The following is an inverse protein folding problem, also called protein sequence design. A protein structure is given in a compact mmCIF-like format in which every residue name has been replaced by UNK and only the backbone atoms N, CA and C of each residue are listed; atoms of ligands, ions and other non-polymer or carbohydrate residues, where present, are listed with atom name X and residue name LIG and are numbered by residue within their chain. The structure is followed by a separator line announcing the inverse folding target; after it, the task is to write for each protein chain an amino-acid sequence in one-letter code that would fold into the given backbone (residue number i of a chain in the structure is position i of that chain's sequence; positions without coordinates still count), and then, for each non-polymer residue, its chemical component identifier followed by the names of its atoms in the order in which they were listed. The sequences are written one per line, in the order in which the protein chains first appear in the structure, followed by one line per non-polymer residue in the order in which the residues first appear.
data_IF_250124123982
#
_entry.id   IF_250124123982
#
_cell.length_a   1.000
_cell.length_b   1.000
_cell.length_c   1.000
_cell.angle_alpha   90.00
_cell.angle_beta   90.00
_cell.angle_gamma   90.00
#
_symmetry.space_group_name_H-M   'P 1'
#
loop_
_entity.id
_entity.type
_entity.pdbx_description
1 polymer ?
#
# COMPACT_ATOMS: atom_id res chain seq x y z
N UNK A 1 -18.51 -19.12 -13.00
CA UNK A 1 -17.76 -19.69 -11.76
C UNK A 1 -16.51 -19.76 -11.98
N UNK A 2 -15.15 -19.16 -12.11
CA UNK A 2 -14.14 -19.94 -12.28
C UNK A 2 -13.77 -20.41 -10.74
N UNK A 3 -13.21 -21.36 -10.56
CA UNK A 3 -12.93 -21.87 -9.45
C UNK A 3 -11.74 -21.46 -9.01
N UNK A 4 -11.96 -20.63 -8.20
CA UNK A 4 -10.19 -20.15 -7.03
C UNK A 4 -9.64 -21.24 -6.67
N UNK A 5 -8.18 -21.51 -6.87
CA UNK A 5 -7.35 -22.77 -7.06
C UNK A 5 -7.53 -22.24 -5.48
N UNK A 6 -6.99 -21.14 -4.96
CA UNK A 6 -6.68 -20.93 -3.42
C UNK A 6 -7.64 -20.13 -2.83
N UNK A 7 -8.02 -20.10 -2.01
CA UNK A 7 -8.93 -19.67 -0.59
C UNK A 7 -8.01 -18.87 0.34
N UNK A 8 -6.49 -18.89 0.11
CA UNK A 8 -5.59 -18.12 1.33
C UNK A 8 -5.89 -16.42 0.40
N UNK A 9 -5.32 -15.81 1.43
CA UNK A 9 -5.61 -14.22 1.28
C UNK A 9 -3.22 -14.19 1.34
N UNK A 10 -2.84 -13.18 1.00
CA UNK A 10 -1.76 -12.37 1.18
C UNK A 10 -1.61 -11.13 1.59
N UNK A 11 -1.05 -11.27 2.66
CA UNK A 11 -1.08 -10.11 2.92
C UNK A 11 0.69 -9.55 2.97
N UNK A 12 1.01 -8.23 2.57
CA UNK A 12 1.44 -7.68 1.72
C UNK A 12 2.03 -6.49 2.56
N UNK A 13 2.95 -6.83 3.09
CA UNK A 13 3.56 -5.79 4.46
C UNK A 13 5.12 -5.28 3.82
N UNK A 14 5.02 -4.01 4.39
CA UNK A 14 6.13 -3.12 4.24
C UNK A 14 6.40 -2.84 5.84
N UNK A 15 7.46 -2.64 6.21
CA UNK A 15 8.06 -2.16 7.62
C UNK A 15 9.63 -1.56 7.82
N UNK A 16 9.44 -0.42 8.54
CA UNK A 16 10.49 0.27 8.85
C UNK A 16 11.24 0.38 10.33
N UNK A 17 10.00 0.44 11.17
CA UNK A 17 10.53 0.73 12.49
C UNK A 17 9.16 0.28 13.40
N UNK A 18 8.99 0.62 14.67
CA UNK A 18 7.91 -0.40 15.56
C UNK A 18 7.58 -1.50 15.63
N UNK A 19 9.15 -2.03 16.06
CA UNK A 19 9.23 -3.89 16.02
C UNK A 19 8.17 -4.87 17.09
N UNK A 20 7.81 -4.18 18.01
CA UNK A 20 6.49 -4.82 18.84
C UNK A 20 5.12 -4.36 18.21
N UNK A 21 5.24 -3.28 17.68
CA UNK A 21 3.13 -3.47 16.88
C UNK A 21 3.15 -4.37 15.56
N UNK A 22 4.52 -4.24 14.85
CA UNK A 22 4.66 -5.86 13.88
C UNK A 22 4.72 -6.83 14.39
N UNK A 23 5.47 -7.54 15.61
CA UNK A 23 4.76 -8.35 15.92
C UNK A 23 3.05 -8.81 16.62
N UNK A 24 2.95 -7.81 17.14
CA UNK A 24 1.42 -7.72 17.07
C UNK A 24 0.27 -8.01 15.78
N UNK A 25 0.92 -6.86 15.14
CA UNK A 25 0.19 -6.87 13.53
C UNK A 25 0.65 -8.60 12.90
N UNK A 26 1.63 -9.34 13.19
CA UNK A 26 2.23 -10.29 12.71
C UNK A 26 1.31 -11.67 13.46
N UNK A 27 0.95 -11.64 14.85
CA UNK A 27 -0.05 -12.37 15.46
C UNK A 27 -1.51 -12.44 15.00
N UNK A 28 -1.84 -11.14 14.80
CA UNK A 28 -3.55 -11.22 14.33
C UNK A 28 -3.77 -11.69 12.88
N UNK A 29 -2.78 -11.05 12.22
CA UNK A 29 -2.64 -12.03 10.87
C UNK A 29 -2.31 -13.38 11.09
N UNK A 30 -1.89 -14.22 11.75
CA UNK A 30 -1.76 -15.70 11.83
C UNK A 30 -3.02 -16.66 11.66
N UNK A 31 -3.46 -16.78 10.44
CA UNK A 31 -4.79 -17.09 10.04
C UNK A 31 -3.83 -18.65 8.93
N UNK A 32 -4.84 -19.70 9.15
CA UNK A 32 -4.62 -20.75 8.11
C UNK A 32 -5.05 -20.81 6.61
N UNK A 33 -5.98 -19.46 6.31
CA UNK A 33 -5.76 -19.01 5.17
C UNK A 33 -5.61 -17.84 4.37
N UNK A 34 -4.26 -17.36 5.62
CA UNK A 34 -3.15 -16.87 5.25
C UNK A 34 -1.99 -16.59 4.90
N UNK A 35 -1.21 -16.20 4.49
CA UNK A 35 -0.18 -16.29 4.34
C UNK A 35 0.93 -14.70 4.07
N UNK A 36 1.82 -14.08 4.47
CA UNK A 36 2.45 -12.61 5.18
C UNK A 36 3.03 -12.63 4.06
N UNK A 37 3.85 -12.11 3.33
CA UNK A 37 5.04 -11.53 2.27
C UNK A 37 5.93 -9.99 3.64
N UNK A 38 7.08 -10.14 4.10
CA UNK A 38 6.97 -8.92 4.78
C UNK A 38 8.35 -8.57 4.19
N UNK A 39 8.50 -7.38 3.89
CA UNK A 39 9.63 -6.34 3.31
C UNK A 39 10.27 -5.64 4.27
N UNK A 40 11.27 -5.84 4.99
CA UNK A 40 12.23 -4.89 6.39
C UNK A 40 12.92 -4.00 5.30
N UNK A 41 12.56 -2.73 5.28
CA UNK A 41 13.74 -1.53 4.77
C UNK A 41 15.17 -2.10 5.29
N UNK A 42 15.83 -1.73 4.20
CA UNK A 42 17.09 -2.05 4.35
C UNK A 42 18.12 -1.17 5.21
N UNK A 43 17.46 -0.08 5.66
CA UNK A 43 18.22 0.90 6.65
C UNK A 43 17.50 0.47 8.09
N UNK A 44 16.47 -0.27 8.41
CA UNK A 44 16.02 -0.72 9.84
C UNK A 44 16.51 -1.52 9.91
N UNK A 45 17.45 -1.03 11.42
CA UNK A 45 17.60 -1.79 12.45
C UNK A 45 16.75 -2.44 13.43
N UNK A 46 17.62 -3.49 14.17
CA UNK A 46 17.09 -4.20 15.40
C UNK A 46 16.07 -5.57 15.15
N UNK A 47 15.12 -6.15 13.80
CA UNK A 47 14.65 -6.89 13.36
C UNK A 47 14.92 -8.21 13.38
N UNK A 48 15.08 -8.38 14.57
CA UNK A 48 15.22 -9.87 14.73
C UNK A 48 14.39 -11.33 14.06
N UNK A 49 14.82 -11.53 12.90
CA UNK A 49 14.04 -12.18 11.90
C UNK A 49 13.21 -13.48 12.61
N UNK A 50 14.23 -14.81 13.28
CA UNK A 50 13.50 -15.89 14.42
C UNK A 50 12.44 -14.99 15.24
N UNK A 51 12.64 -13.87 15.92
CA UNK A 51 11.15 -13.39 16.75
C UNK A 51 10.08 -13.02 15.85
N UNK A 52 10.28 -12.63 14.88
CA UNK A 52 8.79 -12.61 14.01
C UNK A 52 8.65 -13.63 13.45
N UNK A 53 9.01 -14.74 12.88
CA UNK A 53 8.98 -16.17 12.60
C UNK A 53 7.78 -17.27 13.70
N UNK A 54 8.35 -16.81 15.42
CA UNK A 54 7.58 -17.13 16.44
C UNK A 54 6.34 -16.44 16.56
N UNK A 55 6.13 -15.58 15.66
CA UNK A 55 4.63 -14.73 16.06
C UNK A 55 3.77 -15.24 14.87
N UNK A 56 3.94 -16.15 14.01
CA UNK A 56 3.42 -16.82 13.19
C UNK A 56 2.99 -18.20 13.11
N UNK A 57 2.43 -18.78 13.38
CA UNK A 57 2.10 -20.21 13.69
C UNK A 57 1.45 -21.32 12.74
N UNK A 58 0.28 -20.32 12.23
CA UNK A 58 -0.73 -21.08 11.47
C UNK A 58 -0.88 -20.56 9.93
N UNK A 59 -0.06 -19.68 9.51
CA UNK A 59 0.23 -19.26 8.87
C UNK A 59 1.60 -19.47 7.90
N UNK A 60 2.25 -18.71 6.91
CA UNK A 60 3.43 -18.74 6.45
C UNK A 60 4.24 -17.39 6.27
N UNK A 61 5.21 -17.06 7.17
CA UNK A 61 5.38 -15.51 7.25
C UNK A 61 6.89 -15.59 5.95
N UNK A 62 7.07 -15.06 4.55
CA UNK A 62 8.14 -14.79 3.66
C UNK A 62 8.81 -13.72 4.18
N UNK A 63 10.00 -13.81 4.35
CA UNK A 63 11.10 -12.59 4.70
C UNK A 63 11.36 -12.23 2.93
N UNK A 64 11.00 -10.75 2.22
CA UNK A 64 11.09 -10.62 0.98
C UNK A 64 12.68 -9.54 0.77
N UNK A 65 13.98 -10.74 0.27
CA UNK A 65 15.02 -10.33 -0.01
C UNK A 65 14.91 -10.57 -1.57
N UNK A 66 16.06 -9.35 -1.66
CA UNK A 66 16.93 -8.35 -0.91
C UNK A 66 16.19 -7.35 -0.27
N UNK A 67 16.28 -6.91 0.53
CA UNK A 67 16.16 -5.76 1.57
C UNK A 67 16.26 -4.50 0.46
N UNK A 68 15.21 -3.69 -0.06
CA UNK A 68 15.37 -2.21 -0.20
C UNK A 68 15.52 -1.13 0.46
N UNK A 69 16.35 -0.06 0.23
CA UNK A 69 16.49 1.23 0.49
C UNK A 69 14.82 2.21 0.55
N UNK A 70 14.15 1.90 1.01
CA UNK A 70 12.99 2.69 0.63
C UNK A 70 13.14 4.14 1.00
N UNK A 71 13.22 5.13 -0.02
CA UNK A 71 13.14 6.58 0.04
C UNK A 71 11.39 6.81 -0.30
N UNK A 72 11.05 7.91 0.89
CA UNK A 72 9.93 8.75 0.57
C UNK A 72 9.68 9.31 -0.55
N UNK A 73 8.56 8.84 -1.25
CA UNK A 73 8.35 9.75 -2.57
C UNK A 73 8.95 9.60 -3.89
N UNK A 74 9.72 8.38 -3.77
CA UNK A 74 10.82 8.13 -4.81
C UNK A 74 10.40 6.17 -5.15
N UNK A 75 11.00 6.01 -6.72
CA UNK A 75 10.39 4.96 -7.05
C UNK A 75 10.55 3.36 -6.47
N UNK A 76 11.60 3.82 -5.11
CA UNK A 76 11.69 2.66 -4.09
C UNK A 76 10.46 2.02 -3.31
N UNK A 77 9.26 2.93 -3.50
CA UNK A 77 8.22 2.52 -2.72
C UNK A 77 7.40 1.67 -3.98
N UNK A 78 7.23 2.09 -5.04
CA UNK A 78 6.81 1.35 -6.11
C UNK A 78 7.35 -0.12 -6.02
N UNK A 79 9.03 0.37 -6.37
CA UNK A 79 9.60 -0.99 -6.29
C UNK A 79 9.61 -2.41 -5.33
N UNK A 80 9.05 -1.41 -3.93
CA UNK A 80 8.85 -2.25 -3.13
C UNK A 80 7.30 -3.37 -2.93
N UNK A 81 6.60 -2.29 -3.37
CA UNK A 81 5.14 -2.68 -3.71
C UNK A 81 4.98 -4.28 -4.73
N UNK A 82 5.91 -3.68 -6.15
CA UNK A 82 5.84 -4.43 -7.07
C UNK A 82 6.85 -5.69 -6.31
N UNK A 83 7.59 -6.15 -5.81
CA UNK A 83 8.33 -7.08 -5.04
C UNK A 83 7.54 -7.93 -4.40
N UNK A 84 7.03 -6.98 -3.82
CA UNK A 84 6.03 -8.20 -2.57
C UNK A 84 4.61 -8.77 -3.43
N UNK A 85 4.20 -7.68 -4.71
CA UNK A 85 3.46 -9.06 -5.50
C UNK A 85 4.05 -10.22 -6.37
N UNK A 86 4.97 -9.73 -7.33
CA UNK A 86 6.15 -10.54 -7.76
C UNK A 86 6.13 -11.77 -6.76
N UNK A 87 6.41 -11.39 -5.36
CA UNK A 87 7.35 -12.25 -4.65
C UNK A 87 5.64 -13.56 -4.46
N UNK A 88 4.39 -12.74 -4.11
CA UNK A 88 3.60 -13.44 -3.74
C UNK A 88 2.67 -14.31 -4.94
N UNK A 89 2.76 -13.70 -6.28
CA UNK A 89 1.58 -13.99 -7.17
C UNK A 89 1.87 -15.31 -7.56
N UNK A 90 2.85 -16.22 -7.66
CA UNK A 90 3.33 -17.44 -8.18
C UNK A 90 2.34 -18.64 -7.02
N UNK A 91 1.60 -18.08 -5.96
CA UNK A 91 0.84 -18.85 -5.14
C UNK A 91 -0.35 -18.66 -5.61
N UNK A 92 -1.08 -17.71 -6.63
CA UNK A 92 -2.43 -17.31 -6.80
C UNK A 92 -3.38 -17.23 -5.56
N UNK A 93 -3.15 -16.51 -4.90
CA UNK A 93 -3.60 -16.25 -3.65
C UNK A 93 -5.52 -15.77 -3.98
N UNK A 94 -6.66 -15.94 -3.28
CA UNK A 94 -7.87 -15.42 -3.79
C UNK A 94 -7.77 -13.47 -3.52
N UNK A 95 -6.94 -13.12 -2.49
CA UNK A 95 -6.76 -11.61 -2.55
C UNK A 95 -5.11 -10.86 -2.00
N UNK A 96 -4.84 -10.11 -2.41
CA UNK A 96 -3.75 -9.98 -1.84
C UNK A 96 -4.05 -7.82 -1.29
N UNK A 97 -3.47 -8.20 0.36
CA UNK A 97 -3.37 -7.00 0.73
C UNK A 97 -2.26 -6.32 1.05
N UNK A 98 -1.90 -4.33 0.53
CA UNK A 98 -1.25 -3.84 0.98
C UNK A 98 -0.93 -3.26 2.16
N UNK A 99 -0.25 -3.15 2.89
CA UNK A 99 -0.49 -3.10 4.35
C UNK A 99 1.09 -2.52 4.83
N UNK A 100 0.87 -1.34 5.90
CA UNK A 100 2.28 -0.96 6.57
C UNK A 100 2.25 -1.77 7.42
N UNK A 101 4.01 -2.16 8.26
CA UNK A 101 3.79 -2.68 9.58
C UNK A 101 2.89 -1.69 10.65
N UNK A 102 2.31 -0.83 10.97
CA UNK A 102 2.07 0.24 11.71
C UNK A 102 0.50 -0.01 11.23
N UNK A 103 -0.25 -0.76 10.59
CA UNK A 103 -1.31 -1.05 10.41
C UNK A 103 -1.88 -1.97 11.19
N UNK A 104 -3.12 -1.80 11.85
CA UNK A 104 -3.87 -2.84 12.40
C UNK A 104 -4.85 -3.34 11.52
N UNK A 105 -5.48 -4.44 12.22
CA UNK A 105 -6.65 -5.16 11.04
C UNK A 105 -7.60 -4.90 12.77
N UNK A 106 -9.12 -4.31 12.40
CA UNK A 106 -10.30 -4.09 13.22
C UNK A 106 -11.12 -5.34 13.50
N UNK A 107 -11.09 -6.50 12.86
CA UNK A 107 -11.85 -7.56 12.47
C UNK A 107 -11.26 -8.93 12.63
N UNK A 108 -11.66 -9.87 13.33
CA UNK A 108 -10.66 -10.94 13.59
C UNK A 108 -10.92 -11.39 11.43
N UNK A 109 -9.97 -12.34 11.96
CA UNK A 109 -9.37 -13.12 10.51
C UNK A 109 -10.50 -13.40 9.54
N UNK A 110 -11.45 -14.44 10.65
CA UNK A 110 -12.63 -15.04 10.19
C UNK A 110 -13.38 -13.95 9.38
N UNK A 111 -14.04 -12.94 10.00
CA UNK A 111 -14.89 -11.99 9.74
C UNK A 111 -14.35 -11.43 8.22
N UNK A 112 -13.18 -10.87 8.23
CA UNK A 112 -12.47 -10.24 7.01
C UNK A 112 -12.19 -11.12 5.80
N UNK A 113 -11.96 -12.83 6.10
CA UNK A 113 -12.30 -13.67 5.32
C UNK A 113 -13.68 -13.67 4.41
N UNK A 114 -14.69 -13.92 5.18
CA UNK A 114 -16.00 -13.87 5.20
C UNK A 114 -16.56 -12.85 4.07
N UNK A 115 -15.79 -11.10 4.65
CA UNK A 115 -15.97 -10.04 3.85
C UNK A 115 -15.43 -10.50 2.36
N UNK A 116 -14.42 -10.68 2.20
CA UNK A 116 -13.95 -10.95 0.64
C UNK A 116 -14.38 -12.29 0.15
N UNK A 117 -14.74 -13.32 0.65
CA UNK A 117 -15.30 -14.25 0.24
C UNK A 117 -17.06 -14.32 -0.16
N UNK A 118 -17.95 -13.10 0.36
CA UNK A 118 -18.93 -12.96 -0.19
C UNK A 118 -18.86 -11.63 -1.10
N UNK A 119 -18.08 -11.10 -1.37
CA UNK A 119 -17.72 -9.87 -2.50
C UNK A 119 -16.25 -10.15 -3.32
N UNK A 120 -16.07 -11.45 -3.61
CA UNK A 120 -15.27 -11.79 -4.30
C UNK A 120 -15.49 -11.75 -6.34
N UNK A 121 -13.92 -10.87 -6.72
CA UNK A 121 -14.25 -10.38 -8.11
C UNK A 121 -13.93 -8.90 -7.94
N UNK A 122 -14.44 -8.01 -6.22
CA UNK A 122 -14.12 -6.44 -6.64
C UNK A 122 -12.49 -6.43 -5.87
N UNK A 123 -12.35 -5.33 -6.60
CA UNK A 123 -10.65 -4.54 -6.63
C UNK A 123 -11.17 -3.33 -5.77
N UNK A 124 -10.92 -3.32 -4.34
CA UNK A 124 -10.40 -2.25 -3.36
C UNK A 124 -9.36 -1.33 -3.56
N UNK A 125 -9.36 -0.31 -4.58
CA UNK A 125 -8.76 0.52 -4.84
C UNK A 125 -9.45 1.96 -4.57
N UNK A 126 -8.83 2.89 -4.17
CA UNK A 126 -9.40 4.08 -3.92
C UNK A 126 -8.93 5.12 -4.74
N UNK A 127 -9.85 5.68 -5.79
CA UNK A 127 -9.59 6.89 -6.42
C UNK A 127 -9.82 8.57 -6.02
N UNK A 128 -9.00 9.34 -5.48
CA UNK A 128 -9.20 10.32 -4.66
C UNK A 128 -10.21 11.47 -5.54
N UNK A 129 -9.94 11.42 -6.73
CA UNK A 129 -10.56 12.48 -8.02
C UNK A 129 -10.70 12.02 -9.46
N UNK A 130 -11.57 12.61 -10.15
CA UNK A 130 -11.52 11.76 -11.15
C UNK A 130 -10.83 12.49 -12.48
N UNK A 131 -10.32 13.81 -12.13
CA UNK A 131 -8.59 14.58 -12.05
C UNK A 131 -7.82 15.06 -11.44
N UNK A 132 -6.37 14.78 -12.14
CA UNK A 132 -5.40 15.03 -11.28
C UNK A 132 -5.48 16.91 -11.20
N UNK A 133 -5.13 17.20 -9.61
CA UNK A 133 -4.63 18.81 -9.86
C UNK A 133 -3.29 18.78 -10.51
N UNK A 134 -3.10 20.56 -10.58
CA UNK A 134 -2.12 21.05 -11.06
C UNK A 134 -0.69 20.38 -10.88
N UNK A 135 -0.81 20.36 -9.52
CA UNK A 135 0.70 19.84 -8.86
C UNK A 135 0.70 18.55 -8.91
N UNK A 136 0.06 17.41 -9.06
CA UNK A 136 -0.19 15.85 -9.26
C UNK A 136 -0.09 15.61 -10.60
N UNK A 137 -0.58 16.93 -11.97
CA UNK A 137 0.11 16.76 -12.67
C UNK A 137 1.46 16.58 -13.36
N UNK A 138 2.25 18.09 -12.41
CA UNK A 138 3.13 17.89 -12.20
C UNK A 138 3.91 16.77 -11.79
N UNK A 139 3.91 15.95 -10.68
CA UNK A 139 4.19 14.84 -10.40
C UNK A 139 4.49 13.78 -11.63
N UNK A 140 4.06 13.32 -12.72
CA UNK A 140 4.16 12.69 -13.95
C UNK A 140 4.36 12.68 -14.91
N UNK A 141 3.83 14.21 -15.18
CA UNK A 141 4.36 15.15 -16.29
C UNK A 141 6.17 15.69 -16.59
N UNK A 142 6.79 15.53 -14.96
CA UNK A 142 8.24 16.01 -15.43
C UNK A 142 8.87 14.87 -14.55
N UNK A 143 10.54 14.90 -14.99
CA UNK A 143 11.06 14.42 -14.31
C UNK A 143 11.82 14.78 -13.09
N UNK A 144 11.61 13.76 -11.95
CA UNK A 144 12.04 14.53 -10.26
C UNK A 144 13.30 13.36 -10.01
N UNK A 145 14.51 14.37 -10.76
CA UNK A 145 15.43 13.34 -10.00
C UNK A 145 15.92 13.36 -9.22
N UNK A 146 15.76 14.34 -8.52
CA UNK A 146 15.70 15.03 -6.77
C UNK A 146 14.15 14.64 -5.82
N UNK A 147 13.64 13.23 -5.78
CA UNK A 147 13.09 12.61 -4.94
C UNK A 147 13.32 12.47 -3.49
N UNK A 148 13.25 13.27 -2.56
CA UNK A 148 13.21 13.56 -1.17
C UNK A 148 12.48 14.52 -0.55
N UNK A 149 11.85 13.71 0.45
CA UNK A 149 10.60 14.48 1.14
C UNK A 149 11.83 15.72 1.85
N UNK A 150 12.96 15.43 2.30
CA UNK A 150 13.77 17.18 3.23
C UNK A 150 14.80 17.55 1.66
N UNK A 151 15.31 18.24 1.40
CA UNK A 151 15.98 19.02 0.65
C UNK A 151 16.67 19.99 1.27
N UNK A 152 18.32 19.84 1.19
CA UNK A 152 18.99 21.13 1.47
C UNK A 152 18.76 22.14 0.69
N UNK A 153 19.61 23.47 0.82
CA UNK A 153 19.23 24.80 0.09
C UNK A 153 19.76 24.48 -1.44
N UNK A 154 20.77 23.66 -1.73
CA UNK A 154 21.57 23.30 -2.76
C UNK A 154 20.60 22.24 -3.68
N UNK A 155 19.90 21.30 -3.33
CA UNK A 155 18.96 20.61 -3.53
C UNK A 155 17.82 21.32 -4.10
N UNK A 156 17.06 21.80 -3.23
CA UNK A 156 16.41 22.98 -3.59
C UNK A 156 16.28 23.85 -4.94
N UNK A 157 17.45 24.48 -5.05
CA UNK A 157 18.04 25.27 -6.29
C UNK A 157 18.13 24.22 -6.94
N UNK A 158 18.82 23.07 -7.24
CA UNK A 158 19.02 22.09 -8.32
C UNK A 158 17.24 21.92 -8.68
N UNK A 159 17.00 21.30 -8.31
CA UNK A 159 15.68 20.94 -8.03
C UNK A 159 14.59 21.79 -8.96
N UNK A 160 14.29 23.35 -8.42
CA UNK A 160 13.97 24.20 -8.66
C UNK A 160 14.40 24.63 -10.45
N UNK A 161 15.61 24.87 -10.91
CA UNK A 161 16.21 24.73 -12.38
C UNK A 161 16.33 23.88 -12.80
N UNK A 162 15.86 22.26 -12.71
CA UNK A 162 15.64 21.70 -13.32
C UNK A 162 14.27 21.26 -13.69
N UNK A 163 13.17 21.51 -12.83
CA UNK A 163 12.44 21.75 -13.55
C UNK A 163 12.20 23.01 -14.68
N UNK A 164 12.51 23.98 -14.09
CA UNK A 164 12.41 24.89 -15.28
C UNK A 164 12.95 24.85 -16.44
N UNK A 165 13.74 23.97 -16.72
CA UNK A 165 14.48 23.67 -17.68
C UNK A 165 13.62 22.44 -18.30
N UNK A 166 12.63 21.90 -17.66
CA UNK A 166 11.28 20.92 -18.49
C UNK A 166 10.22 21.48 -18.80
N UNK A 167 10.06 23.11 -18.65
CA UNK A 167 8.55 23.67 -19.26
C UNK A 167 8.11 22.84 -20.42
N UNK A 168 8.85 22.63 -21.09
CA UNK A 168 8.27 21.95 -22.36
C UNK A 168 7.96 20.64 -22.55
N UNK A 169 8.09 20.03 -21.43
CA UNK A 169 8.66 18.43 -21.32
C UNK A 169 7.03 18.16 -20.61
N UNK A 170 6.54 17.31 -21.38
CA UNK A 170 5.31 16.41 -20.85
C UNK A 170 5.52 15.51 -21.10
N UNK A 171 5.63 13.72 -20.20
CA UNK A 171 5.96 12.64 -20.32
C UNK A 171 4.63 11.70 -20.45
N UNK A 172 3.29 12.51 -20.14
CA UNK A 172 2.12 12.40 -20.09
C UNK A 172 2.02 11.80 -21.55
N UNK A 173 2.34 12.68 -22.66
CA UNK A 173 1.75 12.72 -24.02
C UNK A 173 2.14 11.39 -24.90
N UNK A 174 3.03 10.49 -24.48
CA UNK A 174 3.08 9.18 -24.63
C UNK A 174 2.83 8.52 -23.74
N UNK A 175 2.15 8.29 -23.40
CA UNK A 175 1.68 7.31 -21.88
C UNK A 175 0.34 6.75 -22.69
N UNK A 176 0.15 5.41 -22.73
CA UNK A 176 -1.02 4.57 -22.59
C UNK A 176 -1.91 5.03 -21.47
N UNK A 177 -1.81 5.45 -19.93
CA UNK A 177 -2.08 5.41 -19.18
C UNK A 177 -3.26 6.65 -18.79
N UNK A 178 -4.39 6.55 -18.53
CA UNK A 178 -4.97 7.69 -17.92
C UNK A 178 -4.69 7.87 -16.41
N UNK A 179 -4.47 9.11 -16.08
CA UNK A 179 -3.41 8.95 -14.65
C UNK A 179 -4.35 9.57 -13.99
N UNK A 180 -4.48 8.66 -12.86
CA UNK A 180 -5.23 8.70 -11.05
C UNK A 180 -4.16 8.57 -10.07
N UNK A 181 -4.95 9.42 -9.03
CA UNK A 181 -4.33 9.15 -7.41
C UNK A 181 -5.31 8.73 -6.86
N UNK A 182 -5.02 8.08 -5.95
CA UNK A 182 -5.12 7.38 -4.48
C UNK A 182 -4.28 6.77 -3.77
N UNK A 183 -5.23 6.13 -2.89
CA UNK A 183 -4.56 5.52 -1.41
C UNK A 183 -3.32 4.07 -2.25
N UNK A 184 -2.50 4.35 -1.48
CA UNK A 184 -1.67 3.61 -1.64
C UNK A 184 -1.84 1.86 -1.09
N UNK A 185 -2.51 1.99 -0.27
CA UNK A 185 -3.49 0.49 0.12
C UNK A 185 -4.38 0.05 -0.60
N UNK A 186 -4.28 -1.11 -0.77
CA UNK A 186 -5.83 -1.61 -1.81
C UNK A 186 -5.36 -3.51 -1.01
N UNK A 187 -7.23 -3.82 -1.32
CA UNK A 187 -6.90 -5.29 -1.60
C UNK A 187 -7.42 -5.52 -2.82
N UNK A 188 -7.02 -6.30 -3.87
CA UNK A 188 -6.68 -6.93 -4.99
C UNK A 188 -6.71 -8.65 -5.24
N UNK A 189 -7.71 -8.65 -6.36
CA UNK A 189 -7.42 -9.87 -6.71
C UNK A 189 -6.66 -10.49 -7.30
N UNK A 190 -6.53 -12.09 -7.55
CA UNK A 190 -4.63 -12.67 -7.96
C UNK A 190 -5.43 -11.87 -9.73
N UNK A 191 -5.66 -12.28 -9.92
CA UNK A 191 -6.33 -11.32 -12.27
C UNK A 191 -5.28 -10.27 -11.92
N UNK A 192 -6.09 -9.07 -11.24
CA UNK A 192 -5.36 -8.16 -11.09
C UNK A 192 -3.99 -7.79 -10.55
N UNK A 193 -3.26 -8.48 -9.21
CA UNK A 193 -2.23 -9.00 -9.18
C UNK A 193 -1.25 -9.14 -9.90
N UNK A 194 -1.62 -10.56 -10.83
CA UNK A 194 -0.75 -10.56 -11.95
C UNK A 194 -0.74 -9.71 -13.33
N UNK A 195 -1.73 -8.94 -13.47
CA UNK A 195 -1.88 -8.00 -14.14
C UNK A 195 -0.45 -6.87 -14.33
N UNK A 196 -0.73 -6.72 -12.71
CA UNK A 196 0.20 -5.48 -12.40
C UNK A 196 1.40 -6.05 -12.69
N UNK A 197 2.12 -7.10 -12.19
CA UNK A 197 3.04 -7.85 -11.98
C UNK A 197 3.71 -7.57 -13.86
N UNK A 198 2.82 -8.44 -14.59
CA UNK A 198 2.97 -8.31 -15.78
C UNK A 198 3.31 -7.35 -16.67
N UNK A 199 2.92 -5.75 -15.82
CA UNK A 199 3.54 -4.42 -16.70
C UNK A 199 4.34 -3.84 -16.26
N UNK A 200 5.39 -4.65 -15.22
CA UNK A 200 6.27 -3.78 -14.85
C UNK A 200 7.08 -3.08 -15.79
N UNK A 201 7.35 -3.16 -17.00
CA UNK A 201 7.80 -2.41 -17.64
C UNK A 201 7.19 -0.72 -17.84
N UNK A 202 6.37 -0.76 -18.08
CA UNK A 202 4.91 0.41 -18.21
C UNK A 202 5.03 1.11 -16.59
N UNK A 203 5.03 0.60 -15.63
CA UNK A 203 5.23 1.08 -13.96
C UNK A 203 6.69 1.70 -14.51
N UNK A 204 7.77 0.88 -14.45
CA UNK A 204 9.59 1.59 -14.73
C UNK A 204 9.28 2.77 -15.85
N UNK A 205 8.81 2.27 -17.22
CA UNK A 205 9.05 3.27 -18.06
C UNK A 205 8.36 4.75 -17.66
N UNK A 206 7.21 4.99 -16.93
CA UNK A 206 6.20 5.84 -16.52
C UNK A 206 6.55 6.47 -15.69
N UNK A 207 6.91 5.36 -14.22
CA UNK A 207 6.52 6.28 -12.91
C UNK A 207 8.20 6.01 -11.75
N UNK A 208 9.45 5.57 -12.78
CA UNK A 208 10.53 5.77 -12.17
C UNK A 208 10.73 7.11 -11.63
N UNK A 209 11.08 8.24 -12.57
CA UNK A 209 11.31 9.77 -12.17
C UNK A 209 10.18 10.28 -11.28
N UNK A 210 8.93 10.05 -11.25
CA UNK A 210 7.40 10.55 -10.42
C UNK A 210 8.03 10.66 -8.83
N UNK A 211 7.23 12.01 -8.85
CA UNK A 211 7.30 11.87 -6.86
C UNK A 211 5.93 11.64 -6.43
N UNK A 212 6.70 10.68 -5.55
CA UNK A 212 5.30 9.82 -4.39
C UNK A 212 4.45 9.17 -5.87
N UNK A 213 5.13 8.36 -6.48
CA UNK A 213 4.24 7.20 -7.88
C UNK A 213 3.87 6.57 -6.98
N UNK A 214 3.93 5.83 -6.00
CA UNK A 214 3.17 4.92 -5.35
C UNK A 214 1.69 5.30 -4.97
N UNK A 215 1.23 6.56 -4.83
CA UNK A 215 -0.03 7.04 -4.52
C UNK A 215 -0.64 7.18 -6.56
N UNK A 216 -0.13 6.76 -7.35
CA UNK A 216 -0.29 7.33 -8.92
C UNK A 216 -0.46 5.76 -9.81
N UNK A 217 0.41 5.02 -9.55
CA UNK A 217 1.08 3.94 -10.34
C UNK A 217 0.09 2.90 -10.65
N UNK A 218 -0.67 2.30 -9.50
CA UNK A 218 -1.82 1.28 -9.41
C UNK A 218 -3.43 2.07 -10.00
N UNK A 219 -3.27 2.91 -9.55
CA UNK A 219 -4.93 3.92 -9.53
C UNK A 219 -4.93 4.12 -11.43
N UNK A 220 -3.59 4.96 -12.13
CA UNK A 220 -3.48 5.04 -13.36
C UNK A 220 -3.19 3.78 -13.97
N UNK A 221 -3.02 2.36 -13.95
CA UNK A 221 -2.83 1.10 -14.42
C UNK A 221 -3.86 0.34 -14.26
N UNK A 222 -4.81 0.75 -13.34
CA UNK A 222 -6.14 -0.07 -13.14
C UNK A 222 -7.13 0.69 -13.83
N UNK A 223 -7.41 1.90 -13.46
CA UNK A 223 -8.62 2.97 -14.80
C UNK A 223 -7.83 2.46 -15.90
N UNK A 224 -6.78 2.78 -16.56
CA UNK A 224 -6.61 2.18 -17.66
C UNK A 224 -6.85 0.76 -18.49
N UNK A 225 -7.63 -0.36 -17.63
CA UNK A 225 -7.24 -1.27 -17.81
C UNK A 225 -8.96 -1.85 -18.03
N UNK A 226 -9.18 -3.30 -18.68
CA UNK A 226 -10.66 -4.00 -17.75
C UNK A 226 -11.05 -3.69 -17.06
N UNK A 227 -10.05 -3.49 -15.76
CA UNK A 227 -9.90 -4.46 -14.55
C UNK A 227 -10.78 -3.27 -13.76
N UNK A 228 -11.14 -1.60 -14.11
CA UNK A 228 -11.99 -0.70 -14.00
C UNK A 228 -12.88 -1.40 -13.68
N UNK A 229 -14.06 -2.00 -14.48
CA UNK A 229 -15.43 -1.92 -14.24
C UNK A 229 -15.66 -3.19 -12.68
N UNK A 230 -14.39 -3.78 -12.31
CA UNK A 230 -14.55 -4.34 -10.99
C UNK A 230 -14.64 -3.59 -9.70
N UNK A 231 -14.00 -2.02 -9.81
CA UNK A 231 -13.58 -1.94 -8.70
C UNK A 231 -14.83 -1.89 -7.62
N UNK A 232 -14.23 -1.76 -6.28
CA UNK A 232 -15.70 -1.70 -5.58
C UNK A 232 -16.96 -0.52 -5.53
N UNK A 233 -16.53 0.89 -5.92
CA UNK A 233 -16.96 1.62 -5.75
C UNK A 233 -16.28 3.03 -6.49
N UNK A 234 -17.24 2.88 -8.43
CA UNK A 234 -16.98 3.44 -9.01
C UNK A 234 -16.84 5.70 -8.59
N UNK A 235 -16.91 5.58 -7.33
CA UNK A 235 -16.84 6.57 -7.08
C UNK A 235 -15.48 7.69 -7.06
N UNK A 236 -15.62 8.63 -7.15
CA UNK A 236 -14.37 9.63 -6.63
C UNK A 236 -14.63 10.25 -5.18
N UNK A 237 -13.78 9.41 -4.50
CA UNK A 237 -14.05 10.30 -2.89
C UNK A 237 -12.44 10.26 -2.32
N UNK A 238 -12.57 11.25 -1.38
CA UNK A 238 -11.22 11.40 -0.55
C UNK A 238 -11.73 11.21 0.97
N UNK A 239 -12.03 9.47 0.62
CA UNK A 239 -12.31 8.81 1.76
C UNK A 239 -11.74 7.70 1.56
N UNK A 240 -11.19 7.14 2.97
CA UNK A 240 -10.27 5.45 2.67
C UNK A 240 -11.69 4.10 2.82
N UNK A 241 -12.82 4.50 2.79
CA UNK A 241 -13.89 3.50 3.14
C UNK A 241 -13.69 2.24 1.93
N UNK A 242 -13.41 2.92 0.72
CA UNK A 242 -13.26 1.70 -0.35
C UNK A 242 -12.56 0.86 -0.26
N UNK A 243 -11.10 0.95 0.41
CA UNK A 243 -10.48 0.50 0.60
C UNK A 243 -10.20 -0.33 2.17
N UNK A 244 -11.46 -0.02 2.68
CA UNK A 244 -11.66 -0.51 3.98
C UNK A 244 -10.73 -0.02 5.29
N UNK A 245 -10.55 0.71 5.10
CA UNK A 245 -9.34 1.90 6.21
C UNK A 245 -9.84 2.77 6.72
N UNK A 246 -10.03 2.61 8.14
CA UNK A 246 -9.83 3.93 9.29
C UNK A 246 -8.74 4.54 8.61
N UNK A 247 -8.45 5.84 8.46
CA UNK A 247 -7.52 6.90 7.83
C UNK A 247 -7.65 8.02 8.77
N UNK A 248 -6.54 8.59 9.64
CA UNK A 248 -7.48 9.86 9.92
C UNK A 248 -6.41 11.25 9.59
N UNK A 249 -6.16 11.69 8.45
CA UNK A 249 -5.49 12.97 8.02
C UNK A 249 -6.05 14.23 8.43
N UNK A 250 -7.09 14.49 9.20
CA UNK A 250 -7.57 16.01 9.92
C UNK A 250 -6.52 16.18 11.42
N UNK A 251 -6.33 14.99 11.92
CA UNK A 251 -5.80 15.15 13.39
C UNK A 251 -4.16 15.10 13.22
N UNK A 252 -3.55 14.88 11.75
CA UNK A 252 -2.21 14.40 11.90
C UNK A 252 -1.65 13.95 10.79
N UNK A 253 -0.39 13.76 10.42
CA UNK A 253 -0.49 13.19 9.12
C UNK A 253 0.57 11.99 9.07
N UNK A 254 -0.41 10.69 8.62
CA UNK A 254 -1.69 10.52 9.58
C UNK A 254 -1.54 10.73 10.84
N UNK A 255 -2.59 10.83 11.41
CA UNK A 255 -3.19 10.55 13.07
C UNK A 255 -2.96 9.18 13.47
N UNK A 256 -2.14 9.25 14.68
CA UNK A 256 -1.62 8.15 15.82
C UNK A 256 -3.11 7.61 16.35
N UNK A 257 -3.19 6.70 16.80
CA UNK A 257 -4.97 6.26 17.11
C UNK A 257 -4.37 6.05 18.86
N UNK A 258 -5.56 6.41 19.65
CA UNK A 258 -4.77 6.40 20.51
C UNK A 258 -6.27 5.38 21.52
N UNK A 259 -5.96 5.07 22.67
CA UNK A 259 -7.16 4.49 23.37
C UNK A 259 -8.37 4.89 23.82
N UNK A 260 -8.42 5.92 23.45
CA UNK A 260 -9.74 7.19 23.39
C UNK A 260 -10.53 7.08 21.82
N UNK A 261 -9.95 6.18 21.34
CA UNK A 261 -10.70 5.94 19.76
C UNK A 261 -10.73 4.48 19.38
N UNK A 262 -10.47 4.22 20.40
CA UNK A 262 -11.26 2.09 19.83
C UNK A 262 -12.40 1.93 19.72
N UNK A 263 -13.11 3.07 20.42
CA UNK A 263 -14.56 2.26 20.24
C UNK A 263 -14.92 3.09 19.10
N UNK A 264 -14.73 4.35 18.27
CA UNK A 264 -15.22 4.71 16.86
C UNK A 264 -14.07 3.99 15.92
N UNK A 265 -13.12 2.81 16.04
CA UNK A 265 -12.40 2.06 15.66
C UNK A 265 -13.30 1.14 14.98
N UNK A 266 -13.13 0.32 16.11
CA UNK A 266 -14.27 -0.80 16.09
C UNK A 266 -15.61 -1.05 15.58
N UNK A 267 -16.52 0.42 15.91
CA UNK A 267 -17.79 0.54 15.37
C UNK A 267 -17.29 1.11 13.77
N UNK A 268 -16.31 1.58 13.04
CA UNK A 268 -16.74 2.03 12.04
C UNK A 268 -17.21 0.78 10.88
N UNK A 269 -17.11 -0.33 11.01
CA UNK A 269 -17.41 -1.33 10.30
C UNK A 269 -16.54 -1.38 9.40
N UNK A 270 -15.33 -0.78 9.26
CA UNK A 270 -14.28 -0.78 8.46
C UNK A 270 -13.34 -1.97 8.98
N UNK A 271 -12.42 -2.73 8.03
CA UNK A 271 -11.56 -3.85 8.09
C UNK A 271 -9.99 -3.75 8.78
N UNK A 272 -9.36 -2.40 8.42
CA UNK A 272 -8.43 -2.00 9.01
C UNK A 272 -8.34 -0.91 9.09
N UNK A 273 -7.21 -0.47 10.01
CA UNK A 273 -6.73 0.93 10.49
C UNK A 273 -5.70 1.22 10.47
N UNK A 274 -5.41 2.92 10.40
CA UNK A 274 -3.93 2.82 10.11
C UNK A 274 -4.00 5.10 10.82
N UNK A 275 -3.04 4.99 11.57
CA UNK A 275 -1.68 4.36 12.01
C UNK A 275 -1.88 4.49 13.84
N UNK A 276 -1.25 3.35 14.12
CA UNK A 276 -0.60 2.69 15.30
C UNK A 276 0.87 2.80 15.64
N UNK A 277 1.29 3.43 17.09
CA UNK A 277 2.71 3.14 17.39
C UNK A 277 2.12 2.79 18.50
N UNK A 278 2.97 1.60 18.72
CA UNK A 278 3.61 0.42 20.27
C UNK A 278 4.24 1.66 21.22
N UNK A 279 4.88 2.32 20.95
CA UNK A 279 5.51 3.55 21.91
C UNK A 279 5.02 4.66 22.47
N UNK A 280 3.96 5.04 21.06
CA UNK A 280 2.93 5.85 21.81
C UNK A 280 1.64 5.98 22.55
N UNK A 281 1.29 4.47 22.60
CA UNK A 281 -0.01 4.36 22.83
C UNK A 281 -0.14 2.80 22.74
N UNK A 282 0.46 1.84 23.59
CA UNK A 282 0.64 0.49 23.91
C UNK A 282 -0.92 -0.17 24.05
N UNK A 283 -2.11 0.39 24.65
CA UNK A 283 -3.04 -0.02 24.92
C UNK A 283 -4.12 0.14 24.12
N UNK A 284 -3.94 0.95 23.34
CA UNK A 284 -4.61 0.73 22.08
C UNK A 284 -4.91 -0.54 21.04
N UNK A 285 -3.59 -0.77 20.93
CA UNK A 285 -3.00 -1.86 20.69
C UNK A 285 -3.52 -3.10 20.97
N UNK A 286 -3.08 -3.51 22.58
CA UNK A 286 -3.88 -4.01 23.79
C UNK A 286 -5.03 -4.42 23.47
N UNK A 287 -6.06 -3.67 23.49
CA UNK A 287 -7.61 -3.24 23.13
C UNK A 287 -7.94 -4.16 22.05
N UNK A 288 -7.43 -4.17 20.70
CA UNK A 288 -7.58 -4.56 19.47
C UNK A 288 -7.18 -5.95 18.93
N UNK A 289 -5.84 -6.28 20.25
CA UNK A 289 -5.58 -7.70 20.02
C UNK A 289 -6.28 -8.80 21.23
#
# INVERSE_FOLDING_TARGET
MKRVKNNKHAYLIMAHNEIELLKVLLSLLDYERNDIYLHIDAKAEGFEISELMECVKKSKLFIVEPRLDVKWGNFSQIECEYRLLERATPQKYMYYHMMSGVDLPLKTQGEIHQFFDENYGTEYIQFESSELTNEEKNRVSKYHFIAKRKKNIIEKILYRVSLMLQLKIDRTKKSPLEYRKGANWFSITDDLAQYVVKNKKIIEKYFRYTICGDELFLQSLVYSSEYRKNISENNFCDNYETIKYVIDWKRGNPYVFRESDFEQLVSSGQLFARKFSWNLDKRIVEKIK
#
